data_IF_576056082067
#
_entry.id   IF_576056082067
#
_cell.length_a   1.000
_cell.length_b   1.000
_cell.length_c   1.000
_cell.angle_alpha   90.00
_cell.angle_beta   90.00
_cell.angle_gamma   90.00
#
_symmetry.space_group_name_H-M   'P 1'
#
loop_
_entity.id
_entity.type
_entity.pdbx_description
1 polymer ?
#
# COMPACT_ATOMS: atom_id res chain seq x y z
N UNK A 1 -11.73 26.08 -10.65
CA UNK A 1 -11.21 26.88 -9.70
C UNK A 1 -12.68 26.62 -8.36
N UNK A 2 -12.99 26.49 -8.34
CA UNK A 2 -14.33 26.98 -7.21
C UNK A 2 -13.80 27.31 -6.48
N UNK A 3 -14.23 28.74 -5.80
CA UNK A 3 -14.03 29.14 -4.72
C UNK A 3 -14.86 29.38 -3.23
N UNK A 4 -14.18 28.61 -2.29
CA UNK A 4 -14.29 28.08 -1.17
C UNK A 4 -14.67 29.65 -0.35
N UNK A 5 -16.62 29.51 -0.25
CA UNK A 5 -16.99 30.71 0.37
C UNK A 5 -16.50 30.41 1.74
N UNK A 6 -16.87 31.52 2.65
CA UNK A 6 -16.34 32.17 3.82
C UNK A 6 -16.79 30.68 5.14
N UNK A 7 -16.55 29.80 5.55
CA UNK A 7 -17.02 28.86 6.57
C UNK A 7 -16.49 27.92 6.34
N UNK A 8 -16.45 27.51 7.92
CA UNK A 8 -16.00 25.75 8.30
C UNK A 8 -15.70 24.93 7.00
N UNK A 9 -14.75 24.64 6.69
CA UNK A 9 -14.40 23.65 6.01
C UNK A 9 -13.02 22.97 5.49
N UNK A 10 -13.10 21.06 5.62
CA UNK A 10 -11.75 20.87 5.37
C UNK A 10 -12.07 20.69 4.07
N UNK A 11 -10.93 21.51 3.23
CA UNK A 11 -10.56 20.95 1.65
C UNK A 11 -9.95 19.74 1.72
N UNK A 12 -10.56 18.87 0.92
CA UNK A 12 -9.64 17.49 0.37
C UNK A 12 -8.87 17.21 -0.90
N UNK A 13 -8.12 18.27 -1.38
CA UNK A 13 -7.57 18.06 -2.79
C UNK A 13 -7.42 16.95 -3.40
N UNK A 14 -7.80 15.85 -2.68
CA UNK A 14 -7.81 14.29 -3.62
C UNK A 14 -7.39 13.12 -2.79
N UNK A 15 -7.34 12.30 -2.87
CA UNK A 15 -7.23 10.50 -2.58
C UNK A 15 -6.31 10.35 -3.71
N UNK A 16 -5.03 9.78 -3.02
CA UNK A 16 -4.71 8.54 -4.23
C UNK A 16 -5.12 7.17 -3.63
N UNK A 17 -5.23 6.60 -5.27
CA UNK A 17 -5.68 4.93 -5.08
C UNK A 17 -5.29 4.25 -5.16
N UNK A 18 -5.68 3.51 -3.46
CA UNK A 18 -4.37 2.26 -3.18
C UNK A 18 -4.44 1.29 -4.22
N UNK A 19 -3.28 0.46 -3.83
CA UNK A 19 -2.49 -0.46 -4.59
C UNK A 19 -3.46 -1.60 -4.30
N UNK A 20 -3.22 -2.67 -5.35
CA UNK A 20 -4.48 -3.87 -5.18
C UNK A 20 -3.78 -4.51 -4.48
N UNK A 21 -4.00 -5.88 -3.73
CA UNK A 21 -3.21 -7.09 -3.55
C UNK A 21 -2.82 -8.04 -4.58
N UNK A 22 -1.43 -8.37 -3.83
CA UNK A 22 -0.60 -9.77 -4.88
C UNK A 22 -1.70 -10.93 -4.98
N UNK A 23 -1.73 -11.30 -6.16
CA UNK A 23 -2.25 -13.24 -6.38
C UNK A 23 -1.49 -13.89 -5.56
N UNK A 24 -2.30 -14.80 -5.15
CA UNK A 24 -1.38 -16.07 -4.20
C UNK A 24 -0.85 -16.80 -5.26
N UNK A 25 0.17 -17.56 -4.11
CA UNK A 25 1.27 -18.54 -5.31
C UNK A 25 0.83 -19.64 -5.41
N UNK A 26 0.95 -20.11 -6.53
CA UNK A 26 0.26 -21.77 -7.08
C UNK A 26 0.64 -22.77 -6.31
N UNK A 27 0.13 -23.53 -6.17
CA UNK A 27 0.49 -24.55 -5.22
C UNK A 27 1.46 -25.58 -5.98
N UNK A 28 2.40 -26.19 -5.10
CA UNK A 28 3.46 -26.85 -6.48
C UNK A 28 2.69 -28.42 -6.30
N UNK A 29 3.38 -29.12 -7.10
CA UNK A 29 3.20 -30.51 -7.85
C UNK A 29 2.82 -31.10 -6.37
N UNK A 30 1.90 -32.14 -6.59
CA UNK A 30 2.62 -33.57 -5.84
C UNK A 30 3.47 -34.60 -6.29
N UNK A 31 4.29 -35.48 -5.70
CA UNK A 31 5.35 -36.02 -6.17
C UNK A 31 4.72 -37.25 -6.77
N UNK A 32 5.18 -38.19 -7.38
CA UNK A 32 4.71 -39.36 -8.56
C UNK A 32 5.70 -40.70 -7.54
N UNK A 33 4.94 -41.77 -7.66
CA UNK A 33 4.95 -42.86 -7.43
C UNK A 33 6.72 -42.81 -7.78
N UNK A 34 7.08 -43.00 -8.93
CA UNK A 34 8.66 -42.82 -9.82
C UNK A 34 9.49 -41.80 -8.90
N UNK A 35 9.01 -40.71 -8.51
CA UNK A 35 10.21 -39.75 -8.18
C UNK A 35 9.89 -39.72 -6.64
N UNK A 36 8.69 -39.84 -6.11
CA UNK A 36 8.33 -39.49 -4.53
C UNK A 36 8.19 -37.89 -4.03
N UNK A 37 8.91 -37.59 -4.55
CA UNK A 37 9.04 -36.24 -3.47
C UNK A 37 7.92 -35.04 -4.66
N UNK A 38 7.76 -34.27 -3.94
CA UNK A 38 6.55 -32.99 -4.31
C UNK A 38 7.96 -31.90 -4.80
N UNK A 39 7.32 -31.19 -5.37
CA UNK A 39 7.38 -29.75 -5.67
C UNK A 39 7.10 -28.82 -4.56
N UNK A 40 7.70 -27.56 -4.61
CA UNK A 40 7.74 -26.75 -3.63
C UNK A 40 6.69 -25.68 -4.54
N UNK A 41 6.23 -25.07 -3.28
CA UNK A 41 4.83 -24.37 -3.81
C UNK A 41 5.26 -22.61 -4.43
N UNK A 42 4.71 -22.27 -5.22
CA UNK A 42 5.14 -20.83 -6.21
C UNK A 42 5.33 -20.01 -5.02
N UNK A 43 6.11 -19.08 -5.44
CA UNK A 43 5.85 -17.44 -4.78
C UNK A 43 4.60 -17.10 -5.13
N UNK A 44 3.99 -15.73 -4.23
CA UNK A 44 3.17 -15.11 -3.66
C UNK A 44 3.55 -14.02 -4.91
N UNK A 45 2.45 -13.17 -5.69
CA UNK A 45 2.82 -12.14 -5.78
C UNK A 45 2.58 -11.04 -5.13
N UNK A 46 3.43 -10.20 -5.82
CA UNK A 46 3.60 -8.76 -4.70
C UNK A 46 2.55 -7.71 -5.03
N UNK A 47 2.39 -6.98 -3.97
CA UNK A 47 1.23 -5.67 -4.32
C UNK A 47 1.19 -5.02 -4.86
N UNK A 48 0.41 -4.48 -5.74
CA UNK A 48 0.57 -3.02 -6.43
C UNK A 48 0.61 -1.88 -5.39
N UNK A 49 1.63 -1.13 -6.10
CA UNK A 49 2.28 0.52 -5.58
C UNK A 49 0.67 0.98 -5.52
N UNK A 50 0.58 1.65 -4.26
CA UNK A 50 -0.28 2.80 -4.04
C UNK A 50 -0.60 3.46 -5.33
N UNK A 51 -1.40 4.50 -5.80
CA UNK A 51 -1.58 5.72 -6.70
C UNK A 51 -1.08 7.32 -5.70
N UNK A 52 -0.36 8.14 -6.79
CA UNK A 52 0.03 9.07 -6.23
C UNK A 52 -0.63 10.15 -5.65
N UNK A 53 -0.99 10.76 -4.93
CA UNK A 53 -1.70 12.02 -4.58
C UNK A 53 -1.70 12.99 -5.92
N UNK A 54 -2.78 13.89 -6.22
CA UNK A 54 -2.73 14.54 -7.33
C UNK A 54 -2.32 15.96 -7.13
N UNK A 55 -1.20 16.47 -7.61
CA UNK A 55 -0.83 18.01 -6.91
C UNK A 55 -1.79 19.31 -7.47
N UNK A 56 -1.75 19.95 -6.68
CA UNK A 56 -3.51 20.55 -6.20
C UNK A 56 -2.73 21.88 -6.18
N UNK A 57 -3.14 23.09 -6.50
CA UNK A 57 -3.07 24.45 -5.93
C UNK A 57 -4.58 25.03 -5.63
N UNK A 58 -4.32 25.64 -4.58
CA UNK A 58 -5.75 25.63 -3.87
C UNK A 58 -5.80 27.07 -3.76
N UNK A 59 -6.88 27.89 -3.60
CA UNK A 59 -7.09 29.16 -3.06
C UNK A 59 -8.16 29.30 -2.39
N UNK A 60 -7.76 30.29 -1.51
CA UNK A 60 -8.72 30.01 -0.01
C UNK A 60 -8.75 31.27 -0.29
N UNK A 61 -10.21 32.00 0.04
CA UNK A 61 -10.72 33.16 -0.03
C UNK A 61 -10.61 34.03 1.38
N UNK A 62 -10.98 34.83 1.35
CA UNK A 62 -11.04 35.31 2.83
C UNK A 62 -11.25 34.67 3.94
N UNK A 63 -10.21 34.16 5.36
CA UNK A 63 -10.68 32.96 5.74
C UNK A 63 -11.08 34.22 7.14
N UNK A 64 -11.81 34.25 7.81
CA UNK A 64 -12.39 35.22 9.11
C UNK A 64 -11.45 34.37 10.17
N UNK A 65 -11.02 35.34 11.00
CA UNK A 65 -10.24 35.27 12.26
C UNK A 65 -10.66 33.96 13.14
N UNK A 66 -10.39 32.95 13.10
CA UNK A 66 -10.98 31.81 13.87
C UNK A 66 -11.02 31.07 13.83
N UNK A 67 -11.75 30.21 12.75
CA UNK A 67 -11.68 28.98 11.91
C UNK A 67 -10.16 28.84 11.41
N UNK A 68 -9.35 27.72 11.79
CA UNK A 68 -8.40 27.03 10.97
C UNK A 68 -8.66 26.64 9.87
N UNK A 69 -8.29 26.63 8.62
CA UNK A 69 -8.78 25.80 7.16
C UNK A 69 -7.64 25.13 7.27
N UNK A 70 -8.10 24.07 7.22
CA UNK A 70 -7.50 22.38 7.23
C UNK A 70 -7.68 21.52 5.96
N UNK A 71 -6.02 21.73 5.45
CA UNK A 71 -5.73 21.27 3.88
C UNK A 71 -5.61 19.70 4.25
N UNK A 72 -6.11 18.48 3.84
CA UNK A 72 -5.89 17.53 3.89
C UNK A 72 -5.55 16.69 2.62
N UNK A 73 -4.44 15.96 2.71
CA UNK A 73 -3.76 15.51 1.46
C UNK A 73 -3.14 13.94 1.55
N UNK A 74 -3.88 13.05 1.02
CA UNK A 74 -2.92 11.26 1.19
C UNK A 74 -3.15 10.49 0.04
N UNK A 75 -1.50 10.21 0.02
CA UNK A 75 -1.61 9.39 -1.33
C UNK A 75 -2.31 7.88 -1.20
N UNK A 76 -2.24 7.04 -2.09
CA UNK A 76 -2.78 5.69 -1.80
C UNK A 76 -1.71 4.82 -0.94
N UNK A 77 -2.90 3.75 -0.51
CA UNK A 77 -1.82 3.13 0.31
C UNK A 77 -1.17 1.53 -1.00
N UNK A 78 0.36 1.25 -0.20
CA UNK A 78 0.32 -0.37 -1.02
C UNK A 78 -0.52 -1.24 -0.84
N UNK A 79 -0.69 -1.67 -1.76
CA UNK A 79 -1.32 -3.20 -1.82
C UNK A 79 -0.46 -4.37 -1.30
N UNK A 80 -1.25 -5.31 -0.34
CA UNK A 80 -0.50 -6.31 0.37
C UNK A 80 -0.44 -7.61 -0.46
N UNK A 81 1.32 -7.95 -0.31
CA UNK A 81 1.60 -9.17 -0.70
C UNK A 81 0.68 -10.17 -0.44
N UNK A 82 0.53 -11.00 -1.56
CA UNK A 82 0.13 -12.44 -1.90
C UNK A 82 0.60 -13.73 -0.67
N UNK A 83 -0.33 -14.28 -0.51
CA UNK A 83 0.34 -15.81 0.25
C UNK A 83 1.32 -16.25 -0.25
N UNK A 84 2.21 -16.81 -0.28
CA UNK A 84 2.88 -18.16 -0.59
C UNK A 84 1.87 -19.05 -1.25
N UNK A 85 2.31 -19.76 -2.03
CA UNK A 85 1.67 -21.49 -2.63
C UNK A 85 2.37 -22.47 -1.23
N UNK A 86 0.97 -23.13 -1.10
CA UNK A 86 1.71 -24.64 -0.57
C UNK A 86 2.43 -25.64 -1.82
N UNK A 87 3.33 -25.88 -0.50
CA UNK A 87 3.80 -27.48 -1.22
C UNK A 87 3.13 -28.51 -1.49
N UNK A 88 3.57 -29.15 -2.70
CA UNK A 88 3.06 -30.26 -2.97
C UNK A 88 2.97 -31.46 -2.17
N UNK A 89 2.05 -32.57 -1.98
CA UNK A 89 2.21 -33.81 -1.29
C UNK A 89 3.10 -34.97 -1.84
N UNK A 90 4.22 -35.07 -1.14
CA UNK A 90 4.68 -36.77 -1.14
C UNK A 90 4.07 -38.00 -0.89
N UNK A 91 4.49 -38.44 -2.22
CA UNK A 91 4.20 -39.79 -2.31
C UNK A 91 5.28 -41.02 -1.83
N UNK A 92 4.07 -41.92 -1.11
CA UNK A 92 5.02 -43.46 -0.77
C UNK A 92 6.05 -43.13 0.02
N UNK A 93 6.48 -44.53 0.82
CA UNK A 93 7.21 -44.01 2.01
C UNK A 93 8.66 -43.44 2.00
N UNK A 94 9.12 -43.03 0.70
CA UNK A 94 9.68 -42.05 0.76
C UNK A 94 9.81 -40.58 0.41
N UNK A 95 8.68 -40.55 -0.21
CA UNK A 95 8.24 -39.29 -0.80
C UNK A 95 8.21 -38.17 0.44
N UNK A 96 9.10 -37.03 0.20
CA UNK A 96 8.87 -35.64 1.06
C UNK A 96 8.08 -35.08 0.21
N UNK A 97 6.72 -34.18 1.23
CA UNK A 97 6.50 -33.00 0.64
C UNK A 97 7.22 -31.59 0.02
N UNK A 98 6.96 -31.06 -0.69
CA UNK A 98 7.53 -29.95 -1.34
C UNK A 98 7.46 -28.73 0.30
N UNK A 99 8.74 -27.76 0.05
CA UNK A 99 8.10 -26.62 1.12
C UNK A 99 7.25 -25.75 0.52
N UNK A 100 7.28 -24.92 1.60
CA UNK A 100 5.85 -23.67 0.78
C UNK A 100 6.10 -22.87 0.13
N UNK A 101 5.16 -21.91 -0.65
CA UNK A 101 5.92 -20.81 -1.34
C UNK A 101 6.60 -19.19 -0.71
N UNK A 102 7.35 -18.45 -1.22
CA UNK A 102 7.62 -17.69 0.11
C UNK A 102 6.56 -16.81 -0.42
N UNK A 103 6.08 -15.56 0.67
CA UNK A 103 4.99 -14.40 0.65
C UNK A 103 5.58 -13.53 -0.65
N UNK A 104 4.76 -13.04 -1.26
CA UNK A 104 4.86 -11.55 -1.96
C UNK A 104 5.15 -10.73 -1.49
N UNK A 105 6.04 -9.33 -1.64
CA UNK A 105 6.20 -8.10 -1.38
C UNK A 105 5.05 -7.28 -0.92
N UNK A 106 5.28 -6.53 0.03
CA UNK A 106 3.99 -5.77 -0.51
C UNK A 106 4.16 -4.49 -1.29
N UNK A 107 3.17 -3.91 -1.51
CA UNK A 107 3.02 -2.94 -2.80
C UNK A 107 4.00 -1.52 -1.57
N UNK A 108 4.74 -0.11 -2.45
CA UNK A 108 4.76 0.59 -1.66
C UNK A 108 3.68 1.56 -1.43
N UNK A 109 3.50 2.44 -1.12
CA UNK A 109 2.66 3.65 -0.69
C UNK A 109 3.23 4.42 -2.12
N UNK A 110 2.02 5.54 -2.56
CA UNK A 110 2.12 6.09 -3.37
C UNK A 110 2.97 7.43 -2.99
N UNK A 111 3.32 8.12 -3.70
CA UNK A 111 4.20 9.66 -3.60
C UNK A 111 2.74 10.78 -3.63
N UNK A 112 2.95 11.92 -2.79
CA UNK A 112 2.54 12.91 -2.74
C UNK A 112 2.99 14.06 -3.52
N UNK A 113 1.66 14.53 -4.58
CA UNK A 113 2.05 15.56 -5.05
C UNK A 113 2.73 16.83 -4.32
N UNK A 114 2.85 17.71 -5.21
CA UNK A 114 3.29 19.83 -4.10
C UNK A 114 1.64 20.16 -4.07
N UNK A 115 1.23 20.68 -3.06
CA UNK A 115 0.28 21.43 -2.79
C UNK A 115 0.53 22.62 -2.32
N UNK A 116 -0.02 23.23 -3.22
CA UNK A 116 0.32 24.76 -3.36
C UNK A 116 -1.19 25.37 -2.59
N UNK A 117 -0.98 26.04 -1.57
CA UNK A 117 -2.62 27.09 -0.84
C UNK A 117 -2.27 28.39 -0.64
N UNK A 118 -2.98 29.26 -1.80
CA UNK A 118 -2.98 30.36 -2.03
C UNK A 118 -3.96 31.36 -0.88
N UNK A 119 -3.40 31.62 0.07
CA UNK A 119 -4.47 32.45 1.03
C UNK A 119 -4.39 34.00 1.04
N UNK A 120 -5.55 34.67 1.53
CA UNK A 120 -5.50 35.83 1.63
C UNK A 120 -5.97 36.57 2.97
N UNK A 121 -5.24 37.68 3.89
CA UNK A 121 -5.71 37.42 4.79
C UNK A 121 -5.12 37.51 5.99
N UNK A 122 -5.86 37.15 7.54
CA UNK A 122 -5.40 36.61 8.72
C UNK A 122 -5.52 35.37 8.69
N UNK A 123 -5.64 34.59 7.59
CA UNK A 123 -6.17 33.00 8.00
C UNK A 123 -5.24 32.65 8.80
N UNK A 124 -5.17 31.72 9.72
CA UNK A 124 -4.58 30.25 10.07
C UNK A 124 -5.01 29.59 8.89
N UNK A 125 -3.74 29.06 8.06
CA UNK A 125 -3.76 27.37 7.33
C UNK A 125 -3.11 26.26 8.62
N UNK A 126 -3.71 25.37 8.57
CA UNK A 126 -3.20 24.23 9.49
C UNK A 126 -2.94 22.95 7.67
N UNK A 127 -2.03 22.33 7.66
CA UNK A 127 -1.66 21.45 7.13
C UNK A 127 -1.53 20.14 7.55
N UNK A 128 -2.86 19.67 7.02
CA UNK A 128 -2.47 17.99 8.20
C UNK A 128 -2.06 17.16 6.78
N UNK A 129 -0.33 16.84 6.99
CA UNK A 129 0.29 15.62 5.91
C UNK A 129 -0.58 14.41 6.28
N UNK A 130 -1.38 13.61 5.57
CA UNK A 130 -1.81 12.41 6.14
C UNK A 130 -1.07 11.28 4.93
N UNK A 131 -0.01 10.62 6.08
CA UNK A 131 1.14 9.72 5.65
C UNK A 131 0.21 8.10 5.26
N UNK A 132 0.61 8.06 3.69
CA UNK A 132 -0.18 6.45 3.90
C UNK A 132 0.64 5.18 3.94
N UNK A 133 0.24 4.10 4.41
CA UNK A 133 1.21 3.02 4.41
C UNK A 133 1.63 2.47 3.23
N UNK A 134 2.94 1.89 3.40
CA UNK A 134 3.21 0.45 2.57
C UNK A 134 2.42 -0.71 2.94
N UNK A 135 2.25 -1.49 1.49
CA UNK A 135 1.29 -2.24 2.02
C UNK A 135 2.01 -3.72 3.08
N UNK A 136 1.61 -4.49 3.13
CA UNK A 136 2.06 -5.80 3.99
C UNK A 136 2.36 -6.98 3.49
N UNK A 137 3.11 -7.65 4.10
CA UNK A 137 3.93 -8.42 3.63
C UNK A 137 2.71 -10.02 3.32
N UNK A 138 2.98 -10.76 2.39
CA UNK A 138 2.39 -12.18 2.26
C UNK A 138 2.83 -12.72 2.97
N UNK A 139 2.13 -13.72 3.86
CA UNK A 139 2.88 -14.99 4.32
C UNK A 139 3.33 -15.76 3.59
N UNK A 140 4.28 -16.88 3.85
CA UNK A 140 4.79 -17.57 3.66
C UNK A 140 3.55 -18.70 3.11
N UNK A 141 3.76 -19.79 2.10
CA UNK A 141 2.89 -20.67 2.10
C UNK A 141 3.56 -21.99 2.96
N UNK A 142 2.27 -22.80 3.22
CA UNK A 142 2.11 -24.19 4.10
C UNK A 142 2.82 -25.16 3.55
N UNK A 143 3.64 -26.04 4.23
CA UNK A 143 4.33 -26.88 3.44
C UNK A 143 3.32 -27.93 3.25
N UNK A 144 4.35 -28.97 2.13
CA UNK A 144 3.03 -30.60 1.95
C UNK A 144 3.22 -31.13 2.56
N UNK A 145 2.65 -32.49 2.77
CA UNK A 145 2.65 -33.63 3.22
C UNK A 145 3.65 -34.35 3.14
N UNK A 146 3.60 -35.01 4.03
CA UNK A 146 4.36 -36.75 3.87
C UNK A 146 4.03 -37.70 4.59
N UNK A 147 3.91 -39.20 3.87
CA UNK A 147 3.31 -40.17 4.67
C UNK A 147 4.52 -40.63 5.73
N UNK A 148 5.22 -40.40 5.74
CA UNK A 148 6.27 -40.62 6.72
C UNK A 148 7.01 -39.86 7.92
N UNK A 149 6.18 -38.28 7.61
CA UNK A 149 6.68 -37.41 9.30
C UNK A 149 7.99 -36.77 8.80
N UNK A 150 8.77 -37.17 7.53
CA UNK A 150 9.39 -35.60 7.18
C UNK A 150 8.45 -34.45 7.26
N UNK A 151 9.42 -33.50 8.12
CA UNK A 151 8.79 -32.53 7.90
C UNK A 151 9.29 -31.30 6.99
N UNK A 152 8.93 -30.97 6.14
CA UNK A 152 9.24 -29.62 4.89
C UNK A 152 8.83 -28.26 5.80
N UNK A 153 9.33 -27.22 5.09
CA UNK A 153 9.32 -25.95 6.11
C UNK A 153 7.90 -24.77 5.42
N UNK A 154 7.64 -24.50 6.44
CA UNK A 154 6.82 -23.19 5.67
C UNK A 154 7.47 -22.29 5.17
N UNK A 155 6.56 -21.56 3.91
CA UNK A 155 7.80 -20.75 3.48
C UNK A 155 8.07 -19.37 3.96
N UNK A 156 9.08 -18.34 3.94
CA UNK A 156 9.07 -17.16 4.59
C UNK A 156 8.15 -16.49 3.67
N UNK A 157 7.68 -15.13 4.55
CA UNK A 157 7.34 -13.90 4.07
C UNK A 157 7.96 -13.29 3.27
N UNK A 158 6.94 -12.29 2.83
CA UNK A 158 7.61 -11.22 2.26
C UNK A 158 8.03 -10.39 2.49
N UNK A 159 8.55 -9.18 2.15
CA UNK A 159 8.99 -7.78 3.07
C UNK A 159 7.58 -6.82 2.73
N UNK A 160 7.50 -5.68 4.04
CA UNK A 160 6.29 -5.20 3.67
C UNK A 160 6.57 -3.98 2.86
N UNK A 161 5.82 -3.28 2.22
CA UNK A 161 6.16 -1.71 1.57
C UNK A 161 6.98 -0.90 2.05
N UNK A 162 7.14 0.00 1.51
CA UNK A 162 7.82 1.30 2.11
C UNK A 162 6.25 2.27 2.54
N UNK A 163 6.23 3.12 3.48
CA UNK A 163 5.64 4.35 3.81
C UNK A 163 6.10 5.24 2.74
N UNK A 164 4.32 6.39 2.53
CA UNK A 164 4.90 7.46 1.98
C UNK A 164 5.46 8.46 2.63
N UNK A 165 6.36 9.10 1.60
CA UNK A 165 7.09 10.48 2.00
C UNK A 165 6.34 11.42 2.31
N UNK A 166 6.43 12.78 3.49
CA UNK A 166 5.46 13.75 3.99
C UNK A 166 5.06 14.57 2.59
N UNK A 167 4.53 15.29 2.14
CA UNK A 167 4.01 15.79 1.17
C UNK A 167 5.03 17.14 1.35
N UNK A 168 5.08 17.78 -0.08
CA UNK A 168 5.85 19.46 0.08
C UNK A 168 4.67 19.87 -0.15
N UNK A 169 4.62 20.82 0.67
CA UNK A 169 3.73 21.85 0.75
C UNK A 169 4.59 23.18 0.77
N UNK A 170 3.64 24.20 0.31
CA UNK A 170 3.83 25.52 0.00
C UNK A 170 2.67 26.69 0.75
N UNK A 171 2.74 27.18 1.06
CA UNK A 171 1.81 28.32 1.52
C UNK A 171 2.15 29.51 0.81
N UNK A 172 1.14 30.26 0.13
CA UNK A 172 1.40 31.41 -0.97
C UNK A 172 0.69 32.32 -0.45
N UNK A 173 1.24 33.82 0.93
CA UNK A 173 0.08 34.60 0.87
C UNK A 173 -0.02 35.52 0.03
N UNK A 174 -1.48 35.95 -0.72
CA UNK A 174 -1.58 36.68 -1.78
C UNK A 174 -2.06 38.31 -1.15
N UNK A 175 -2.28 38.85 -2.04
CA UNK A 175 -2.91 40.06 -1.67
C UNK A 175 -4.72 40.06 -2.28
N UNK A 176 -5.56 40.43 -1.35
CA UNK A 176 -6.96 40.51 -1.74
C UNK A 176 -7.17 40.87 -3.00
N UNK A 177 -8.26 40.18 -3.82
CA UNK A 177 -8.37 40.10 -5.16
C UNK A 177 -8.77 41.76 -5.05
N UNK A 178 -8.87 42.86 -6.17
CA UNK A 178 -9.14 44.09 -6.58
C UNK A 178 -11.05 44.10 -6.58
N UNK A 179 -11.36 44.63 -5.66
CA UNK A 179 -12.83 45.03 -5.63
C UNK A 179 -13.41 45.56 -6.59
#
# INVERSE_FOLDING_TARGET
>A
VRPVGAGEGEVRPGLGRDGTDGPPGVRGADGTRAQGSAAPGGPGGNGGRGGDAPSATQSIGRASAGAPVVVAVRAGRGGNGGKGGRGGDGVGLTGRGGDGGRGGDGGDAGGVGRVTVNYWGAAQVMVLPMLAEGGLPGVGGDPGGSQNGWMTAPGPGGQPGRPAQPPAFTLVQTAPPPG
#
